data_IF_604396819013
#
_entry.id   IF_604396819013
#
_cell.length_a   1.000
_cell.length_b   1.000
_cell.length_c   1.000
_cell.angle_alpha   90.00
_cell.angle_beta   90.00
_cell.angle_gamma   90.00
#
_symmetry.space_group_name_H-M   'P 1'
#
loop_
_entity.id
_entity.type
_entity.pdbx_description
1 polymer ?
#
# COMPACT_ATOMS: atom_id res chain seq x y z
N UNK A 1 7.69 6.82 5.41
CA UNK A 1 7.43 5.57 5.47
C UNK A 1 8.82 5.26 6.28
N UNK A 2 9.76 6.06 6.16
CA UNK A 2 11.45 5.52 6.56
C UNK A 2 11.17 6.11 8.51
N UNK A 3 10.94 6.98 8.55
CA UNK A 3 11.06 7.58 10.05
C UNK A 3 10.00 6.88 10.42
N UNK A 4 8.99 6.27 10.29
CA UNK A 4 7.39 5.72 11.27
C UNK A 4 8.39 4.57 11.58
N UNK A 5 8.65 3.86 10.62
CA UNK A 5 9.40 2.85 10.91
C UNK A 5 10.52 2.43 11.75
N UNK A 6 11.44 3.48 11.57
CA UNK A 6 12.66 3.84 12.79
C UNK A 6 11.88 4.29 14.07
N UNK A 7 10.91 4.70 14.05
CA UNK A 7 9.81 4.96 15.20
C UNK A 7 9.38 3.66 16.05
N UNK A 8 9.20 2.74 15.23
CA UNK A 8 8.82 1.26 15.36
C UNK A 8 7.50 1.03 15.25
N UNK A 9 6.94 1.82 14.55
CA UNK A 9 4.80 1.84 14.12
C UNK A 9 4.63 0.62 13.50
N UNK A 10 5.94 -0.21 12.76
CA UNK A 10 5.90 -0.98 11.90
C UNK A 10 6.47 -2.80 12.82
N UNK A 11 6.82 -2.59 13.57
CA UNK A 11 7.08 -3.56 14.54
C UNK A 11 5.61 -4.54 14.79
N UNK A 12 6.06 -5.56 14.33
CA UNK A 12 4.80 -7.19 14.71
C UNK A 12 5.55 -7.75 15.65
N UNK A 13 5.97 -7.66 16.45
CA UNK A 13 6.32 -8.24 17.90
C UNK A 13 4.81 -7.71 19.28
N UNK A 14 4.79 -8.60 19.62
CA UNK A 14 3.39 -8.69 20.91
C UNK A 14 4.00 -7.07 21.85
N UNK A 15 3.98 -6.47 22.15
CA UNK A 15 4.23 -5.04 22.58
C UNK A 15 3.48 -5.43 24.71
N UNK A 16 4.05 -5.09 25.39
CA UNK A 16 3.44 -5.84 26.39
C UNK A 16 2.62 -4.76 26.81
N UNK A 17 2.53 -3.39 26.90
CA UNK A 17 1.73 -2.61 26.98
C UNK A 17 0.09 -3.00 26.27
N UNK A 18 0.18 -3.19 25.38
CA UNK A 18 -0.72 -4.13 24.26
C UNK A 18 -1.40 -5.53 25.48
N UNK A 19 -0.78 -6.31 26.22
CA UNK A 19 -1.35 -7.67 26.92
C UNK A 19 -1.45 -7.19 28.28
N UNK A 20 -1.20 -6.27 28.71
CA UNK A 20 -1.50 -5.94 30.72
C UNK A 20 -2.88 -5.72 30.86
N UNK A 21 -3.61 -6.27 30.32
CA UNK A 21 -5.44 -6.44 30.79
C UNK A 21 -5.90 -4.99 30.53
N UNK A 22 -5.28 -3.89 30.89
CA UNK A 22 -6.02 -2.84 30.95
C UNK A 22 -5.50 -1.81 29.13
N UNK A 23 -6.19 -1.77 28.38
CA UNK A 23 -5.97 -0.89 27.04
C UNK A 23 -5.62 0.82 27.11
N UNK A 24 -4.40 0.48 26.52
CA UNK A 24 -3.64 2.21 26.67
C UNK A 24 -4.52 2.81 25.59
N UNK A 25 -4.88 4.31 25.61
CA UNK A 25 -5.04 5.39 24.50
C UNK A 25 -3.88 4.97 23.41
N UNK A 26 -3.79 5.56 21.71
CA UNK A 26 -3.43 5.43 21.14
C UNK A 26 -2.91 6.79 21.54
N UNK A 27 -2.50 7.62 21.95
CA UNK A 27 -1.57 8.57 22.53
C UNK A 27 -0.55 8.15 23.70
N UNK A 28 -1.20 7.27 24.80
CA UNK A 28 -0.18 6.87 25.56
C UNK A 28 0.37 5.93 25.14
N UNK A 29 0.27 5.08 24.14
CA UNK A 29 1.30 3.99 23.10
C UNK A 29 2.29 4.82 22.30
N UNK A 30 1.54 5.58 21.59
CA UNK A 30 2.63 6.46 20.51
C UNK A 30 3.57 7.17 21.18
N UNK A 31 2.92 8.03 22.84
CA UNK A 31 4.47 8.31 23.85
C UNK A 31 5.40 7.47 24.38
N UNK A 32 4.71 5.85 24.84
CA UNK A 32 5.55 4.87 24.57
C UNK A 32 6.66 4.69 23.32
N UNK A 33 6.18 4.64 22.41
CA UNK A 33 7.13 4.58 20.82
C UNK A 33 8.25 5.51 20.89
N UNK A 34 7.34 6.78 20.90
CA UNK A 34 8.25 8.14 21.58
C UNK A 34 9.54 8.20 22.82
N UNK A 35 9.38 6.81 23.89
CA UNK A 35 10.04 7.37 24.45
C UNK A 35 9.86 8.54 25.30
N UNK A 36 8.57 9.40 25.77
CA UNK A 36 8.67 10.11 26.48
C UNK A 36 7.95 10.03 27.52
N UNK A 37 8.30 10.30 28.55
CA UNK A 37 7.90 9.89 30.32
C UNK A 37 6.46 10.85 30.22
N UNK A 38 6.12 10.46 31.22
CA UNK A 38 4.85 11.32 31.14
C UNK A 38 4.28 11.73 32.46
N UNK A 39 5.09 13.13 32.24
CA UNK A 39 5.15 14.28 33.26
C UNK A 39 4.79 15.41 32.74
N UNK A 40 4.35 15.75 31.76
CA UNK A 40 3.71 16.85 31.35
C UNK A 40 2.45 17.07 31.28
N UNK A 41 2.06 18.11 32.62
CA UNK A 41 0.11 18.15 32.85
C UNK A 41 -0.63 19.17 31.49
N UNK A 42 -1.91 18.27 31.18
CA UNK A 42 -2.80 19.36 31.19
C UNK A 42 -2.89 20.90 30.24
N UNK A 43 -1.57 20.66 29.17
CA UNK A 43 -1.75 21.84 28.39
C UNK A 43 -2.57 21.56 26.97
N UNK A 44 -3.16 22.36 25.86
CA UNK A 44 -3.68 22.32 24.94
C UNK A 44 -2.60 22.70 23.93
N UNK A 45 -2.13 21.67 23.29
CA UNK A 45 -0.91 21.70 21.51
C UNK A 45 0.21 22.28 22.23
N UNK A 46 1.15 21.44 22.45
CA UNK A 46 2.01 21.51 21.72
C UNK A 46 2.84 20.30 20.80
N UNK A 47 1.92 19.48 20.58
CA UNK A 47 1.30 18.30 20.34
C UNK A 47 2.44 17.59 19.05
N UNK A 48 2.17 18.59 17.49
CA UNK A 48 2.97 18.16 16.82
C UNK A 48 4.55 18.89 16.62
N UNK A 49 4.87 19.63 17.41
CA UNK A 49 6.30 20.37 17.54
C UNK A 49 6.91 19.42 18.75
N UNK A 50 6.39 19.06 19.66
CA UNK A 50 7.53 18.07 20.85
C UNK A 50 7.11 16.89 19.68
N UNK A 51 6.47 16.40 18.86
CA UNK A 51 6.50 14.89 18.06
C UNK A 51 8.09 14.96 17.24
N UNK A 52 7.77 16.53 16.95
CA UNK A 52 8.84 16.65 15.96
C UNK A 52 10.54 16.68 16.30
N UNK A 53 10.18 17.59 17.45
CA UNK A 53 11.67 17.75 18.54
C UNK A 53 11.75 16.46 18.69
N UNK A 54 10.98 15.18 19.08
CA UNK A 54 11.05 14.10 19.63
C UNK A 54 11.75 12.94 18.54
N UNK A 55 11.51 13.39 17.08
CA UNK A 55 11.80 12.06 16.03
C UNK A 55 13.26 12.72 16.13
N UNK A 56 13.31 14.08 15.75
CA UNK A 56 14.95 14.68 15.79
C UNK A 56 16.03 14.08 16.79
N UNK A 57 15.26 14.25 18.11
CA UNK A 57 16.18 14.15 19.13
C UNK A 57 16.72 12.15 19.28
N UNK A 58 15.75 11.72 19.19
CA UNK A 58 16.18 10.07 18.78
C UNK A 58 16.28 9.57 17.75
N UNK A 59 17.15 10.62 16.76
CA UNK A 59 17.72 10.71 15.52
C UNK A 59 16.92 9.61 14.39
N UNK A 60 15.83 9.59 14.41
CA UNK A 60 14.69 8.89 13.52
C UNK A 60 14.82 9.36 11.90
N UNK A 61 15.02 10.64 12.19
CA UNK A 61 15.44 11.31 10.59
C UNK A 61 16.82 12.57 10.63
N UNK A 62 17.19 12.76 9.37
CA UNK A 62 18.23 13.78 9.14
C UNK A 62 17.79 15.60 9.37
N UNK A 63 16.75 15.66 8.58
CA UNK A 63 16.21 17.09 8.11
C UNK A 63 14.49 17.04 8.83
N UNK A 64 14.57 18.22 8.95
CA UNK A 64 13.44 18.88 10.05
C UNK A 64 12.06 18.72 9.14
N UNK A 65 12.52 18.56 8.19
CA UNK A 65 11.18 18.60 6.82
C UNK A 65 10.70 17.17 6.94
N UNK A 66 11.74 16.33 6.78
CA UNK A 66 11.00 15.01 7.01
C UNK A 66 10.12 14.72 8.65
N UNK A 67 10.45 15.24 9.48
CA UNK A 67 10.48 14.78 10.97
C UNK A 67 8.72 15.49 10.90
N UNK A 68 8.98 16.73 10.21
CA UNK A 68 6.91 17.89 10.10
C UNK A 68 6.20 16.91 9.71
N UNK A 69 7.01 16.32 8.59
CA UNK A 69 5.87 15.04 7.77
C UNK A 69 5.37 14.21 8.62
N UNK A 70 6.51 13.79 9.00
CA UNK A 70 6.29 12.25 9.60
C UNK A 70 5.37 12.58 11.49
N UNK A 71 5.33 13.79 11.93
CA UNK A 71 4.70 13.99 13.23
C UNK A 71 3.17 14.59 12.37
N UNK A 72 2.98 15.00 11.15
CA UNK A 72 1.69 15.18 10.72
C UNK A 72 0.92 14.09 10.04
N UNK A 73 1.78 12.71 9.66
CA UNK A 73 0.78 12.15 9.26
C UNK A 73 0.61 11.00 10.83
N UNK A 74 1.52 11.05 11.86
CA UNK A 74 1.27 10.59 13.05
C UNK A 74 -0.02 11.22 13.55
N UNK A 75 -0.02 12.54 13.29
CA UNK A 75 -1.20 13.42 13.82
C UNK A 75 -3.08 13.03 13.28
N UNK A 76 -2.61 12.53 11.67
CA UNK A 76 -3.37 12.55 10.37
C UNK A 76 -3.83 10.95 10.61
N UNK A 77 -3.10 10.05 11.10
CA UNK A 77 -3.97 8.69 11.67
C UNK A 77 -4.25 8.42 12.98
N UNK A 78 -4.55 9.85 13.62
CA UNK A 78 -5.70 9.97 14.68
C UNK A 78 -4.16 8.77 15.65
N UNK A 79 -2.97 9.10 15.84
CA UNK A 79 -2.18 8.19 16.45
C UNK A 79 -1.66 8.76 18.40
N UNK A 80 -2.62 10.01 17.85
CA UNK A 80 -2.42 11.12 19.31
C UNK A 80 -3.92 11.12 20.07
N UNK A 81 -4.18 10.15 19.83
CA UNK A 81 -6.11 10.31 20.05
C UNK A 81 -5.96 9.66 21.07
N UNK A 82 -6.95 10.09 22.60
CA UNK A 82 -7.43 9.82 23.74
C UNK A 82 -7.68 8.56 23.50
N UNK A 83 -8.33 7.87 22.47
CA UNK A 83 -9.32 6.94 22.27
C UNK A 83 -8.55 5.47 22.64
N UNK A 84 -9.60 4.32 23.47
CA UNK A 84 -8.44 3.02 23.47
C UNK A 84 -8.00 2.25 22.47
N UNK A 85 -6.96 1.35 22.14
CA UNK A 85 -6.28 0.67 21.75
C UNK A 85 -7.14 -0.84 21.44
N UNK A 86 -7.71 -1.06 20.40
CA UNK A 86 -8.58 -2.40 20.21
C UNK A 86 -7.82 -3.45 21.16
N UNK A 87 -8.85 -4.41 22.14
CA UNK A 87 -8.29 -5.49 21.89
C UNK A 87 -7.28 -6.95 21.15
N UNK A 88 -8.07 -6.74 20.30
CA UNK A 88 -7.52 -7.14 18.59
C UNK A 88 -6.10 -6.71 18.29
N UNK A 89 -5.60 -5.37 18.90
CA UNK A 89 -4.18 -4.97 18.26
C UNK A 89 -2.64 -5.78 19.44
N UNK A 90 -2.12 -6.30 18.57
CA UNK A 90 -1.09 -7.20 19.72
C UNK A 90 -0.02 -6.22 19.82
N UNK A 91 0.45 -5.67 18.52
CA UNK A 91 1.65 -5.00 17.94
C UNK A 91 1.72 -3.96 17.67
N UNK A 92 2.73 -2.93 17.32
CA UNK A 92 2.76 -1.66 17.12
C UNK A 92 2.03 -1.68 15.03
N UNK A 93 2.55 -2.81 14.72
CA UNK A 93 1.92 -3.04 13.24
C UNK A 93 0.34 -3.17 12.92
N UNK A 94 -0.35 -3.80 13.81
CA UNK A 94 -1.56 -3.89 14.16
C UNK A 94 -2.31 -2.60 14.36
N UNK A 95 -1.51 -2.06 15.52
CA UNK A 95 -2.25 -0.31 15.60
C UNK A 95 -1.95 0.38 14.57
N UNK A 96 -0.58 0.32 13.76
CA UNK A 96 -0.80 1.03 12.41
C UNK A 96 -2.04 1.03 11.32
N UNK A 97 -1.55 -0.42 11.09
CA UNK A 97 -3.02 -1.43 10.02
C UNK A 97 -4.07 -0.66 10.70
N UNK A 98 -4.71 -0.86 11.83
CA UNK A 98 -6.06 -0.21 12.15
C UNK A 98 -6.05 1.29 12.11
N UNK A 99 -5.21 1.86 12.24
CA UNK A 99 -5.30 3.31 12.06
C UNK A 99 -5.38 3.49 10.37
N UNK A 100 -4.26 3.14 9.54
CA UNK A 100 -4.35 3.46 8.31
C UNK A 100 -5.96 2.46 7.52
N UNK A 101 -6.36 1.69 7.99
CA UNK A 101 -7.38 1.04 7.48
C UNK A 101 -8.52 1.99 7.71
N UNK A 102 -9.17 2.68 8.86
CA UNK A 102 -9.38 3.61 9.21
C UNK A 102 -9.58 5.39 8.74
N UNK A 103 -8.27 5.73 8.27
CA UNK A 103 -8.38 7.35 7.80
C UNK A 103 -7.93 7.11 6.34
N UNK A 104 -7.33 5.99 5.87
CA UNK A 104 -7.05 5.74 4.35
C UNK A 104 -7.77 4.85 3.43
N UNK A 105 -9.35 4.27 3.62
CA UNK A 105 -10.00 3.89 3.26
C UNK A 105 -10.69 5.01 2.12
N UNK A 106 -11.22 4.39 1.29
CA UNK A 106 -11.55 5.09 -0.60
C UNK A 106 -13.21 5.19 0.38
N UNK A 107 -13.47 6.66 0.39
CA UNK A 107 -14.98 7.40 0.14
C UNK A 107 -15.73 6.78 -0.83
N UNK A 108 -16.76 6.67 -0.74
CA UNK A 108 -17.69 6.59 -1.73
C UNK A 108 -17.83 6.98 -3.42
N UNK A 109 -17.12 8.37 -3.45
CA UNK A 109 -16.87 9.30 -4.45
C UNK A 109 -15.45 9.26 -5.10
N UNK A 110 -14.70 8.76 -4.41
CA UNK A 110 -12.82 8.60 -5.31
C UNK A 110 -13.31 7.32 -5.84
N UNK A 111 -12.27 7.47 -6.69
CA UNK A 111 -11.84 6.30 -7.37
C UNK A 111 -10.18 5.48 -7.38
N UNK A 112 -9.54 4.55 -7.42
CA UNK A 112 -8.53 4.04 -7.61
C UNK A 112 -8.17 4.20 -8.88
N UNK A 113 -6.91 3.92 -8.73
CA UNK A 113 -6.10 4.24 -10.46
C UNK A 113 -4.97 2.84 -10.57
N UNK A 114 -4.99 2.05 -11.10
CA UNK A 114 -3.74 0.96 -11.54
C UNK A 114 -2.87 1.76 -12.77
N UNK A 115 -1.36 2.07 -12.18
CA UNK A 115 -0.62 2.41 -13.89
C UNK A 115 0.26 0.69 -13.77
N UNK A 116 0.34 0.39 -14.96
CA UNK A 116 1.55 -0.56 -14.90
C UNK A 116 2.30 -0.02 -16.08
N UNK A 117 3.98 -0.10 -16.27
CA UNK A 117 4.61 0.50 -17.15
C UNK A 117 6.32 -0.24 -16.95
N UNK A 118 6.23 -0.86 -18.31
CA UNK A 118 7.62 -1.49 -18.90
C UNK A 118 8.10 -0.89 -19.78
N UNK A 119 9.21 -1.21 -19.60
CA UNK A 119 10.53 -0.06 -20.43
C UNK A 119 11.71 -1.23 -20.56
N UNK A 120 11.52 -1.81 -22.02
CA UNK A 120 12.51 -2.77 -22.11
C UNK A 120 13.41 -2.17 -23.28
N UNK A 121 15.25 -1.81 -22.92
CA UNK A 121 16.23 -1.58 -23.89
C UNK A 121 16.22 -2.55 -24.52
N UNK A 122 16.46 -3.29 -26.28
CA UNK A 122 16.95 -3.98 -26.82
C UNK A 122 18.39 -3.43 -27.68
N UNK A 123 19.52 -4.02 -27.43
CA UNK A 123 20.31 -3.70 -28.56
C UNK A 123 20.43 -5.00 -29.47
N UNK A 124 20.43 -4.29 -30.50
CA UNK A 124 20.44 -5.27 -31.82
C UNK A 124 21.59 -5.37 -32.25
N UNK A 125 22.72 -6.67 -32.29
CA UNK A 125 23.94 -6.67 -32.45
C UNK A 125 24.41 -6.72 -34.25
N UNK A 126 23.30 -6.71 -34.89
CA UNK A 126 23.21 -7.08 -36.37
C UNK A 126 23.17 -5.80 -37.20
N UNK A 127 23.29 -4.59 -36.60
CA UNK A 127 22.86 -2.89 -36.61
C UNK A 127 23.24 -2.50 -35.96
N UNK A 128 24.18 -2.29 -34.83
CA UNK A 128 24.28 -1.70 -33.66
C UNK A 128 23.21 -0.37 -33.20
N UNK A 129 22.73 -0.77 -33.44
CA UNK A 129 21.10 0.28 -32.75
C UNK A 129 20.49 -0.37 -31.80
N UNK A 130 19.97 0.58 -30.99
CA UNK A 130 19.24 0.08 -29.60
C UNK A 130 18.15 0.95 -30.01
N UNK A 131 16.82 -0.13 -29.38
CA UNK A 131 15.23 0.13 -29.42
C UNK A 131 14.72 0.38 -27.88
N UNK A 132 13.92 1.33 -27.58
CA UNK A 132 13.14 1.03 -26.12
C UNK A 132 12.09 1.08 -26.51
N UNK A 133 11.25 -0.11 -26.13
CA UNK A 133 10.06 -0.60 -26.25
C UNK A 133 9.55 -0.65 -24.82
N UNK A 134 7.68 0.21 -24.71
CA UNK A 134 7.43 0.63 -23.94
C UNK A 134 6.08 -0.13 -23.77
N UNK A 135 5.72 0.14 -22.96
CA UNK A 135 4.34 -0.64 -22.92
C UNK A 135 3.72 -0.01 -21.31
N UNK A 136 2.18 0.68 -21.76
CA UNK A 136 1.94 1.48 -20.59
C UNK A 136 0.17 0.96 -20.13
N UNK A 137 0.12 0.07 -19.20
CA UNK A 137 -1.83 0.32 -18.79
C UNK A 137 -1.94 1.40 -18.02
N UNK A 138 -2.97 1.90 -18.46
CA UNK A 138 -3.50 2.83 -17.23
C UNK A 138 -5.24 2.47 -17.27
N UNK A 139 -5.72 2.11 -15.41
CA UNK A 139 -6.58 2.03 -15.80
C UNK A 139 -7.41 2.44 -14.19
N UNK A 140 -8.77 3.14 -14.54
CA UNK A 140 -9.12 3.63 -13.20
C UNK A 140 -10.70 2.59 -13.37
N UNK A 141 -10.90 2.78 -11.09
CA UNK A 141 -12.36 2.52 -10.62
C UNK A 141 -13.29 2.68 -11.83
N UNK A 142 -13.86 1.86 -11.79
CA UNK A 142 -15.66 1.49 -13.01
C UNK A 142 -16.67 1.94 -11.86
N UNK A 143 -17.98 2.72 -12.82
CA UNK A 143 -18.94 2.81 -11.78
C UNK A 143 -20.26 2.12 -12.94
N UNK A 144 -20.55 1.10 -12.41
CA UNK A 144 -21.51 0.09 -12.88
C UNK A 144 -22.93 0.22 -11.88
N UNK A 145 -23.75 -0.26 -12.39
CA UNK A 145 -24.74 -0.06 -11.64
C UNK A 145 -25.22 0.68 -10.42
N UNK A 146 -24.54 1.79 -9.92
CA UNK A 146 -24.41 2.26 -9.13
C UNK A 146 -23.31 1.73 -8.13
N UNK A 147 -22.60 1.11 -8.78
CA UNK A 147 -21.64 0.13 -7.76
C UNK A 147 -20.44 0.52 -7.89
N UNK A 148 -19.23 1.23 -6.98
CA UNK A 148 -18.09 1.59 -8.11
C UNK A 148 -17.39 -0.03 -7.75
N UNK A 149 -16.30 -0.40 -9.07
CA UNK A 149 -15.40 -1.37 -8.78
C UNK A 149 -14.17 -0.76 -9.02
N UNK A 150 -13.16 -1.22 -8.86
CA UNK A 150 -12.05 -0.38 -8.36
C UNK A 150 -11.11 -1.00 -9.87
N UNK A 151 -10.40 -0.50 -10.13
CA UNK A 151 -9.28 -0.71 -11.17
C UNK A 151 -8.37 -1.75 -10.71
N UNK A 152 -8.15 -1.91 -9.22
CA UNK A 152 -7.21 -3.27 -9.16
C UNK A 152 -8.31 -4.24 -8.45
N UNK A 153 -9.66 -4.41 -8.64
CA UNK A 153 -10.54 -5.22 -8.47
C UNK A 153 -10.61 -5.82 -9.96
N UNK A 154 -10.83 -5.00 -11.19
CA UNK A 154 -11.06 -5.28 -12.68
C UNK A 154 -9.76 -5.96 -13.22
N UNK A 155 -8.61 -5.48 -12.84
CA UNK A 155 -7.28 -5.88 -13.05
C UNK A 155 -6.63 -6.91 -12.63
N UNK A 156 -7.18 -7.40 -11.29
CA UNK A 156 -6.70 -8.64 -11.20
C UNK A 156 -7.81 -9.41 -11.02
N UNK A 157 -9.37 -9.28 -10.94
CA UNK A 157 -10.01 -10.28 -10.66
C UNK A 157 -10.54 -10.70 -12.32
N UNK A 158 -10.69 -10.27 -13.64
CA UNK A 158 -10.59 -10.54 -14.81
C UNK A 158 -9.83 -11.40 -15.43
N UNK A 159 -8.37 -10.94 -15.22
CA UNK A 159 -7.23 -12.31 -15.45
C UNK A 159 -7.61 -13.58 -15.02
N UNK A 160 -8.21 -13.80 -13.55
CA UNK A 160 -8.14 -14.57 -12.63
C UNK A 160 -9.07 -15.55 -13.31
N UNK A 161 -10.67 -14.78 -13.30
CA UNK A 161 -11.73 -15.02 -14.44
C UNK A 161 -11.30 -16.19 -15.64
N UNK A 162 -10.40 -15.12 -16.15
CA UNK A 162 -10.10 -15.90 -18.24
C UNK A 162 -9.16 -16.94 -17.80
N UNK A 163 -7.85 -17.31 -16.80
CA UNK A 163 -7.45 -18.06 -16.52
C UNK A 163 -8.21 -19.25 -16.03
N UNK A 164 -9.33 -19.25 -15.29
CA UNK A 164 -10.13 -20.10 -14.71
C UNK A 164 -11.29 -20.60 -16.23
N UNK A 165 -11.36 -19.66 -17.44
CA UNK A 165 -12.16 -19.96 -18.55
C UNK A 165 -11.25 -21.03 -19.44
N UNK A 166 -9.68 -20.60 -19.47
CA UNK A 166 -9.11 -21.37 -20.78
C UNK A 166 -9.24 -22.95 -19.75
N UNK A 167 -8.64 -23.09 -18.82
CA UNK A 167 -8.93 -24.22 -18.03
C UNK A 167 -10.15 -24.92 -18.23
N UNK A 168 -11.19 -24.26 -18.41
CA UNK A 168 -12.43 -25.23 -18.56
C UNK A 168 -12.95 -25.42 -19.71
N UNK A 169 -12.29 -24.72 -20.85
CA UNK A 169 -12.58 -24.78 -21.92
C UNK A 169 -11.46 -25.75 -22.97
N UNK A 170 -10.47 -25.99 -21.62
CA UNK A 170 -9.37 -27.16 -22.13
C UNK A 170 -8.38 -26.43 -22.96
N UNK A 171 -8.17 -24.92 -23.12
CA UNK A 171 -7.59 -24.60 -24.12
C UNK A 171 -5.87 -24.45 -23.42
N UNK A 172 -5.62 -24.81 -21.68
CA UNK A 172 -4.29 -24.82 -21.11
C UNK A 172 -4.50 -26.65 -21.01
N UNK A 173 -3.83 -27.06 -21.54
CA UNK A 173 -3.52 -28.56 -21.88
C UNK A 173 -2.41 -28.90 -20.68
N UNK A 174 -1.43 -28.19 -20.69
CA UNK A 174 0.12 -28.57 -19.77
C UNK A 174 -0.76 -28.58 -18.27
N UNK A 175 -0.21 -29.62 -17.92
CA UNK A 175 -0.39 -29.81 -16.29
C UNK A 175 0.75 -29.89 -15.21
N UNK A 176 0.19 -29.18 -14.01
CA UNK A 176 1.31 -29.03 -13.15
C UNK A 176 0.94 -28.13 -12.45
N UNK A 177 2.01 -27.31 -11.69
CA UNK A 177 1.96 -25.51 -11.32
C UNK A 177 2.48 -24.82 -12.22
N UNK A 178 1.40 -24.49 -13.16
CA UNK A 178 1.85 -23.12 -14.15
C UNK A 178 2.00 -21.51 -13.60
N UNK A 179 2.84 -21.29 -14.38
CA UNK A 179 2.79 -19.56 -14.01
C UNK A 179 2.39 -18.88 -15.85
N UNK A 180 1.74 -17.70 -15.71
CA UNK A 180 1.66 -16.94 -16.64
C UNK A 180 2.79 -16.35 -17.59
N UNK A 181 3.86 -17.19 -18.06
CA UNK A 181 4.85 -17.11 -18.65
C UNK A 181 4.60 -18.37 -20.15
N UNK A 182 4.36 -19.01 -20.28
CA UNK A 182 3.86 -19.70 -21.35
C UNK A 182 2.80 -19.58 -22.08
N UNK A 183 3.47 -18.79 -23.40
CA UNK A 183 2.35 -18.69 -24.69
C UNK A 183 0.88 -19.76 -24.69
N UNK A 184 1.18 -21.03 -24.25
CA UNK A 184 -0.27 -21.38 -24.17
C UNK A 184 -1.27 -20.89 -23.19
N UNK A 185 -0.79 -20.08 -21.81
CA UNK A 185 -1.61 -19.44 -21.19
C UNK A 185 -1.45 -18.02 -21.39
N UNK A 186 -0.65 -17.20 -21.80
CA UNK A 186 -0.47 -15.44 -21.77
C UNK A 186 -0.88 -15.63 -23.25
N UNK A 187 -1.22 -15.77 -24.11
CA UNK A 187 -1.43 -15.54 -25.53
C UNK A 187 -3.03 -15.27 -25.85
N UNK A 188 -3.90 -16.02 -25.37
CA UNK A 188 -5.16 -16.25 -25.61
C UNK A 188 -5.59 -15.27 -24.56
N UNK A 189 -5.49 -15.12 -22.59
CA UNK A 189 -5.44 -14.29 -22.26
C UNK A 189 -5.62 -13.30 -22.66
N UNK A 190 -4.49 -12.35 -23.05
CA UNK A 190 -4.21 -11.21 -23.49
C UNK A 190 -5.31 -10.87 -24.90
N UNK A 191 -5.60 -11.73 -25.72
CA UNK A 191 -6.59 -11.62 -26.96
C UNK A 191 -7.93 -11.22 -25.67
N UNK A 192 -7.88 -11.78 -24.35
CA UNK A 192 -9.20 -12.21 -24.23
C UNK A 192 -9.33 -10.49 -23.27
N UNK A 193 -8.36 -10.46 -22.68
CA UNK A 193 -8.42 -8.65 -22.13
C UNK A 193 -8.53 -7.59 -23.13
N UNK A 194 -7.98 -7.72 -23.73
CA UNK A 194 -7.76 -7.45 -24.73
C UNK A 194 -9.60 -7.10 -25.48
N UNK A 195 -9.78 -7.96 -25.65
CA UNK A 195 -11.30 -8.04 -26.29
C UNK A 195 -12.13 -7.30 -25.04
N UNK A 196 -12.17 -7.20 -23.96
CA UNK A 196 -12.19 -6.98 -22.55
C UNK A 196 -12.52 -5.22 -22.41
N UNK A 197 -11.62 -4.98 -22.87
CA UNK A 197 -11.36 -3.69 -23.14
C UNK A 197 -9.99 -3.22 -22.71
N UNK A 198 -9.33 -3.72 -21.90
CA UNK A 198 -8.25 -3.42 -21.64
C UNK A 198 -6.82 -2.80 -22.32
N UNK A 199 -6.23 -2.08 -22.21
CA UNK A 199 -5.77 -1.28 -22.86
C UNK A 199 -4.21 -1.06 -22.71
N UNK A 200 -2.92 -1.79 -23.31
CA UNK A 200 -1.69 -1.73 -23.14
C UNK A 200 -1.34 -0.98 -24.68
N UNK A 201 -0.70 0.31 -24.36
CA UNK A 201 -0.24 1.53 -25.17
C UNK A 201 0.91 1.16 -25.38
N UNK A 202 1.52 0.30 -26.40
CA UNK A 202 3.31 0.50 -27.04
C UNK A 202 2.98 1.25 -27.79
N UNK A 203 4.88 1.57 -27.38
CA UNK A 203 5.61 2.49 -28.53
C UNK A 203 7.28 2.04 -28.11
N UNK A 204 7.56 2.01 -29.76
CA UNK A 204 9.03 2.29 -29.57
C UNK A 204 9.50 3.22 -29.68
N UNK A 205 10.56 3.92 -29.48
CA UNK A 205 11.66 5.00 -29.23
C UNK A 205 13.04 4.41 -29.90
#
# INVERSE_FOLDING_TARGET
MGTLARIGLFNSEPHPLLMDGKRPAFRTFLLELLKIEGDDSDGPLKGEENIVERILRLGHCKDKGTAVKAAKTIIFLGLNEQTEVPVSCQSAFDVSCLRMEERLAYSSTEQDMVLLHHEVEVDFPDDQHTEKHIATLLEFGRINNGKTITAMALTVGIPVAIGALLILENKIKTRGVLRPIEPEVYAPALDILQAYGFKLIEKTE
#
